data_IF_065697798312
#
_entry.id   IF_065697798312
#
_cell.length_a   1.000
_cell.length_b   1.000
_cell.length_c   1.000
_cell.angle_alpha   90.00
_cell.angle_beta   90.00
_cell.angle_gamma   90.00
#
_symmetry.space_group_name_H-M   'P 1'
#
loop_
_entity.id
_entity.type
_entity.pdbx_description
1 polymer ?
#
# COMPACT_ATOMS: atom_id res chain seq x y z
N UNK A 1 -3.68 -20.01 3.03
CA UNK A 1 -4.75 -18.83 3.50
C UNK A 1 -4.23 -19.17 5.03
N UNK A 2 -3.71 -17.94 6.05
CA UNK A 2 -3.71 -17.64 6.87
C UNK A 2 -4.44 -16.56 7.14
N UNK A 3 -5.44 -16.93 8.62
CA UNK A 3 -6.17 -16.01 8.94
C UNK A 3 -5.55 -14.43 9.36
N UNK A 4 -3.70 -14.86 10.15
CA UNK A 4 -3.13 -13.83 10.35
C UNK A 4 -2.97 -12.87 9.22
N UNK A 5 -2.43 -13.55 8.03
CA UNK A 5 -2.20 -12.90 7.39
C UNK A 5 -3.33 -12.11 6.25
N UNK A 6 -4.23 -12.42 6.58
CA UNK A 6 -5.85 -11.73 5.92
C UNK A 6 -5.59 -10.10 7.02
N UNK A 7 -5.90 -10.58 8.17
CA UNK A 7 -5.95 -9.37 9.10
C UNK A 7 -5.31 -8.55 9.23
N UNK A 8 -3.76 -9.00 8.93
CA UNK A 8 -2.60 -7.99 8.78
C UNK A 8 -3.25 -7.38 7.98
N UNK A 9 -3.35 -7.92 6.51
CA UNK A 9 -3.53 -6.57 5.19
C UNK A 9 -4.96 -5.73 5.15
N UNK A 10 -5.94 -6.55 5.90
CA UNK A 10 -6.98 -5.68 5.82
C UNK A 10 -6.55 -4.64 7.28
N UNK A 11 -6.11 -4.54 8.04
CA UNK A 11 -5.31 -3.38 9.24
C UNK A 11 -4.71 -2.26 8.32
N UNK A 12 -3.78 -3.18 7.43
CA UNK A 12 -2.49 -2.11 6.48
C UNK A 12 -3.85 -1.47 5.66
N UNK A 13 -4.42 -2.30 4.83
CA UNK A 13 -5.25 -2.06 4.09
C UNK A 13 -6.03 -0.86 4.34
N UNK A 14 -6.61 -0.59 5.76
CA UNK A 14 -7.35 0.44 6.20
C UNK A 14 -6.17 1.88 6.48
N UNK A 15 -5.12 1.74 6.52
CA UNK A 15 -4.21 2.70 6.18
C UNK A 15 -4.04 3.83 5.50
N UNK A 16 -4.30 2.99 4.40
CA UNK A 16 -3.82 3.97 2.95
C UNK A 16 -5.36 4.70 2.50
N UNK A 17 -6.17 4.45 2.94
CA UNK A 17 -7.48 5.33 2.53
C UNK A 17 -7.46 7.13 3.42
N UNK A 18 -7.01 6.35 4.41
CA UNK A 18 -6.72 8.17 5.08
C UNK A 18 -5.36 8.91 5.17
N UNK A 19 -4.32 7.78 4.69
CA UNK A 19 -3.14 8.61 3.91
C UNK A 19 -3.69 9.01 2.82
N UNK A 20 -3.81 8.53 1.87
CA UNK A 20 -4.92 9.23 0.19
C UNK A 20 -5.56 10.20 0.99
N UNK A 21 -6.58 10.38 1.64
CA UNK A 21 -7.52 11.20 1.62
C UNK A 21 -6.88 12.44 2.43
N UNK A 22 -5.95 12.02 3.26
CA UNK A 22 -4.72 13.02 4.10
C UNK A 22 -4.38 14.32 2.87
N UNK A 23 -3.76 13.22 2.15
CA UNK A 23 -2.68 13.68 1.00
C UNK A 23 -3.54 14.66 -0.06
N UNK A 24 -4.72 14.05 -0.41
CA UNK A 24 -5.64 14.62 -1.86
C UNK A 24 -6.17 15.97 -1.00
N UNK A 25 -6.77 15.94 0.29
CA UNK A 25 -7.48 17.28 0.90
C UNK A 25 -6.22 18.34 1.59
N UNK A 26 -5.09 18.06 1.93
CA UNK A 26 -4.21 19.06 2.44
C UNK A 26 -3.05 19.72 1.76
N UNK A 27 -3.07 19.19 0.10
CA UNK A 27 -2.47 19.32 -0.76
C UNK A 27 -1.00 19.82 -0.39
N UNK A 28 -0.63 19.11 0.58
CA UNK A 28 0.81 19.47 1.35
C UNK A 28 1.42 17.76 1.86
N UNK A 29 2.54 17.95 1.66
CA UNK A 29 3.16 16.75 1.73
C UNK A 29 3.73 16.78 3.06
N UNK A 30 3.84 17.66 3.74
CA UNK A 30 4.35 17.86 5.62
C UNK A 30 4.45 16.58 5.90
N UNK A 31 5.46 16.02 6.53
CA UNK A 31 5.76 14.80 7.40
C UNK A 31 5.48 13.83 6.82
N UNK A 32 5.04 13.65 5.44
CA UNK A 32 5.42 12.30 4.48
C UNK A 32 6.50 11.95 4.00
N UNK A 33 7.10 11.14 4.43
CA UNK A 33 8.20 10.32 3.98
C UNK A 33 7.72 9.60 2.85
N UNK A 34 8.06 9.91 1.33
CA UNK A 34 8.09 9.46 0.15
C UNK A 34 8.84 7.75 0.25
N UNK A 35 9.76 7.45 0.61
CA UNK A 35 11.20 6.80 0.73
C UNK A 35 9.95 5.38 1.96
N UNK A 36 9.38 6.11 3.05
CA UNK A 36 8.43 4.99 3.31
C UNK A 36 7.50 4.52 2.13
N UNK A 37 6.52 5.18 1.61
CA UNK A 37 6.19 4.48 0.52
C UNK A 37 6.53 3.80 -0.11
N UNK A 38 7.71 3.97 -1.02
CA UNK A 38 8.53 2.92 -1.65
C UNK A 38 8.86 1.39 -0.95
N UNK A 39 9.41 1.79 0.27
CA UNK A 39 9.47 0.35 1.31
C UNK A 39 8.19 -0.59 1.09
N UNK A 40 7.42 -0.13 1.30
CA UNK A 40 6.27 -0.43 1.90
C UNK A 40 5.69 -1.13 0.53
N UNK A 41 5.69 -0.35 -0.91
CA UNK A 41 5.69 -0.76 -2.27
C UNK A 41 6.38 -2.24 -2.58
N UNK A 42 7.58 -1.82 -2.32
CA UNK A 42 8.12 -3.20 -2.51
C UNK A 42 8.26 -4.26 -1.73
N UNK A 43 7.37 -4.02 -0.26
CA UNK A 43 7.28 -5.19 0.17
C UNK A 43 5.68 -6.02 -0.30
N UNK A 44 5.06 -5.24 -0.86
CA UNK A 44 3.59 -5.89 -1.42
C UNK A 44 3.96 -6.49 -2.21
N UNK A 45 5.11 -5.61 -3.29
CA UNK A 45 5.24 -6.45 -4.56
C UNK A 45 6.34 -7.88 -4.37
N UNK A 46 7.26 -7.82 -3.12
CA UNK A 46 7.70 -9.31 -2.46
C UNK A 46 6.44 -10.26 -2.53
N UNK A 47 5.26 -9.65 -2.32
CA UNK A 47 3.91 -10.33 -0.77
C UNK A 47 3.64 -11.40 -2.45
N UNK A 48 3.09 -10.24 -3.48
CA UNK A 48 2.27 -10.60 -4.53
C UNK A 48 3.36 -11.95 -5.59
N UNK A 49 4.91 -11.57 -5.47
CA UNK A 49 5.59 -12.65 -6.09
C UNK A 49 6.04 -13.73 -5.38
N UNK A 50 5.46 -14.03 -3.93
CA UNK A 50 5.97 -15.28 -3.01
C UNK A 50 4.28 -16.24 -3.39
N UNK A 51 3.57 -15.25 -3.40
CA UNK A 51 2.40 -15.88 -3.41
C UNK A 51 1.92 -16.21 -4.96
N UNK A 52 2.29 -15.82 -5.84
CA UNK A 52 2.80 -15.98 -7.56
C UNK A 52 3.54 -17.20 -7.66
N UNK A 53 4.37 -17.72 -6.95
CA UNK A 53 5.42 -18.40 -7.42
C UNK A 53 5.49 -19.49 -6.17
N UNK A 54 5.03 -19.49 -4.91
CA UNK A 54 5.08 -20.74 -4.05
C UNK A 54 3.92 -21.06 -3.45
N UNK A 55 2.58 -20.24 -3.30
CA UNK A 55 1.38 -20.43 -2.07
C UNK A 55 0.45 -19.42 -2.76
N UNK A 56 0.02 -19.83 -4.28
CA UNK A 56 -1.52 -19.23 -5.15
C UNK A 56 -2.60 -19.24 -4.08
N UNK A 57 -2.90 -17.81 -3.40
CA UNK A 57 -4.30 -18.31 -2.64
C UNK A 57 -4.88 -16.85 -2.89
N UNK A 58 -6.20 -16.17 -2.42
CA UNK A 58 -6.78 -15.01 -2.57
C UNK A 58 -6.16 -14.07 -1.82
N UNK A 59 -5.76 -14.74 -0.96
CA UNK A 59 -4.70 -13.36 -0.25
C UNK A 59 -3.90 -11.99 -0.97
N UNK A 60 -3.21 -12.75 -2.11
CA UNK A 60 -3.03 -12.20 -3.27
C UNK A 60 -3.47 -10.92 -3.83
N UNK A 61 -5.19 -10.81 -3.74
CA UNK A 61 -5.89 -9.67 -4.30
C UNK A 61 -5.80 -8.53 -2.98
N UNK A 62 -5.63 -8.97 -2.06
CA UNK A 62 -5.58 -8.17 -0.60
C UNK A 62 -4.32 -7.02 -0.81
N UNK A 63 -2.94 -8.21 -1.17
CA UNK A 63 -1.90 -7.87 -1.38
C UNK A 63 -2.06 -6.36 -2.70
N UNK A 64 -2.00 -6.87 -4.01
CA UNK A 64 -2.89 -5.98 -5.19
C UNK A 64 -3.36 -4.88 -4.79
N UNK A 65 -4.39 -4.99 -4.07
CA UNK A 65 -5.29 -3.66 -3.73
C UNK A 65 -4.59 -2.94 -2.38
N UNK A 66 -4.06 -3.20 -1.53
CA UNK A 66 -3.05 -2.71 -0.98
C UNK A 66 -1.89 -1.83 -1.68
N UNK A 67 -0.77 -2.61 -3.04
CA UNK A 67 -0.20 -1.75 -3.85
C UNK A 67 -0.20 -1.00 -4.54
N UNK A 68 -1.69 -0.96 -5.16
CA UNK A 68 -2.30 -0.18 -5.88
C UNK A 68 -2.51 0.93 -4.68
N UNK A 69 -3.61 1.19 -4.03
CA UNK A 69 -3.46 1.95 -2.85
C UNK A 69 -2.15 2.66 -2.74
N UNK A 70 -0.82 2.03 -2.51
CA UNK A 70 -0.03 2.75 -1.97
C UNK A 70 0.60 3.51 -3.49
N UNK A 71 0.36 2.77 -4.16
CA UNK A 71 0.90 3.81 -5.24
C UNK A 71 0.45 4.79 -5.96
N UNK A 72 -1.09 4.74 -5.35
CA UNK A 72 -2.16 6.03 -5.68
C UNK A 72 -1.64 7.20 -4.72
N UNK A 73 -0.97 6.84 -3.49
CA UNK A 73 -0.68 7.71 -2.44
C UNK A 73 1.05 8.47 -2.94
N UNK A 74 1.67 7.18 -3.62
CA UNK A 74 2.86 7.86 -4.54
C UNK A 74 2.65 8.91 -5.51
N UNK A 75 1.44 9.03 -6.32
CA UNK A 75 1.74 9.17 -7.19
C UNK A 75 1.09 11.11 -6.77
N UNK A 76 0.29 10.77 -5.49
CA UNK A 76 -0.59 11.96 -5.07
C UNK A 76 0.33 12.86 -4.57
N UNK A 77 1.38 12.44 -3.79
CA UNK A 77 2.71 13.07 -3.56
C UNK A 77 3.73 13.67 -4.19
N UNK A 78 3.73 13.52 -5.15
CA UNK A 78 4.58 14.12 -6.33
C UNK A 78 3.84 14.98 -7.46
N UNK A 79 2.53 14.65 -7.23
CA UNK A 79 1.09 16.06 -7.20
C UNK A 79 1.07 17.10 -6.44
N UNK A 80 1.50 16.56 -5.35
CA UNK A 80 1.68 17.79 -3.97
C UNK A 80 3.09 18.36 -3.90
N UNK A 81 4.37 17.92 -5.04
CA UNK A 81 5.32 18.15 -4.27
C UNK A 81 5.50 19.52 -5.06
N UNK A 82 4.54 20.26 -6.53
CA UNK A 82 4.43 21.37 -7.11
C UNK A 82 3.76 22.31 -6.68
#
# INVERSE_FOLDING_TARGET
>A
MSIFEITMLLCFGFAWPFSIYKSYKSKSNSGKSVVFLYIVFLGYLAGIMHKTFYNFDLVIILYIINGLMVLIDILLYYRNRS
#
